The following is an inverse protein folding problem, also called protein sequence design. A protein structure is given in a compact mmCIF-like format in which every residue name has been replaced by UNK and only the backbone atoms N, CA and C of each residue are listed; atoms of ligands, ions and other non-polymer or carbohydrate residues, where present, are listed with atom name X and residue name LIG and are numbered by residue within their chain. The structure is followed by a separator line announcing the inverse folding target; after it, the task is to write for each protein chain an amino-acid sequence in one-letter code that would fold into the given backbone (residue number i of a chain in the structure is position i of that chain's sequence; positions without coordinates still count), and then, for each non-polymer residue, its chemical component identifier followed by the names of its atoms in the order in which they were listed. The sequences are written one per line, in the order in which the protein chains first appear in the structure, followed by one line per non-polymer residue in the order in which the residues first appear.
data_IF_053874711879
#
_entry.id   IF_053874711879
#
_cell.length_a   1.000
_cell.length_b   1.000
_cell.length_c   1.000
_cell.angle_alpha   90.00
_cell.angle_beta   90.00
_cell.angle_gamma   90.00
#
_symmetry.space_group_name_H-M   'P 1'
#
loop_
_entity.id
_entity.type
_entity.pdbx_description
1 polymer ?
#
# COMPACT_ATOMS: atom_id res chain seq x y z
N UNK A 1 8.11 21.37 30.34
CA UNK A 1 8.19 19.51 31.14
C UNK A 1 7.24 19.00 30.13
N UNK A 2 7.75 17.51 29.19
CA UNK A 2 7.05 17.04 28.46
C UNK A 2 5.87 16.55 28.72
N UNK A 3 4.82 16.41 28.10
CA UNK A 3 3.74 15.30 27.87
C UNK A 3 2.87 15.56 26.32
N UNK A 4 3.77 14.32 25.76
CA UNK A 4 2.81 14.14 23.91
C UNK A 4 1.90 13.13 24.50
N UNK A 5 0.68 13.12 24.48
CA UNK A 5 -0.07 12.70 24.30
C UNK A 5 -0.43 11.71 22.96
N UNK A 6 -0.08 10.80 22.90
CA UNK A 6 -0.60 9.61 21.85
C UNK A 6 -1.91 9.43 21.94
N UNK A 7 -2.78 10.26 21.10
CA UNK A 7 -3.97 9.62 21.20
C UNK A 7 -4.45 8.71 19.71
N UNK A 8 -4.65 7.72 19.93
CA UNK A 8 -5.24 6.75 18.16
C UNK A 8 -6.08 7.26 17.83
N UNK A 9 -5.98 7.68 16.20
CA UNK A 9 -6.84 7.66 15.61
C UNK A 9 -7.55 6.54 15.18
N UNK A 10 -7.87 5.71 15.58
CA UNK A 10 -9.07 4.76 15.38
C UNK A 10 -9.76 5.04 14.08
N UNK A 11 -9.32 4.78 12.90
CA UNK A 11 -9.51 5.13 11.44
C UNK A 11 -10.90 3.60 11.23
N UNK A 12 -11.89 4.41 11.72
CA UNK A 12 -13.23 3.66 11.93
C UNK A 12 -13.04 3.37 10.24
N UNK A 13 -13.20 1.74 9.53
CA UNK A 13 -13.16 1.59 8.03
C UNK A 13 -14.68 1.61 8.21
N UNK A 14 -15.02 2.30 7.37
CA UNK A 14 -16.77 1.97 6.80
C UNK A 14 -16.23 1.05 5.11
N UNK A 15 -16.98 -0.01 6.05
CA UNK A 15 -16.73 -1.77 5.15
C UNK A 15 -15.55 -2.04 5.58
N UNK A 16 -15.87 -3.49 6.53
CA UNK A 16 -15.15 -4.58 6.71
C UNK A 16 -14.83 -5.05 6.08
N UNK A 17 -13.52 -4.13 5.12
CA UNK A 17 -13.31 -5.36 3.89
C UNK A 17 -11.73 -6.42 4.11
N UNK A 18 -11.94 -7.55 4.40
CA UNK A 18 -10.60 -8.03 4.56
C UNK A 18 -9.08 -7.92 3.75
N UNK A 19 -7.99 -8.29 4.64
CA UNK A 19 -6.87 -7.23 3.71
C UNK A 19 -5.83 -9.11 3.18
N UNK A 20 -5.53 -9.12 2.23
CA UNK A 20 -4.32 -10.07 2.32
C UNK A 20 -3.30 -9.81 2.44
N UNK A 21 -2.17 -10.47 3.38
CA UNK A 21 -1.20 -10.24 3.51
C UNK A 21 -0.20 -10.38 2.63
N UNK A 22 0.97 -9.80 2.03
CA UNK A 22 2.21 -10.17 1.23
C UNK A 22 3.10 -9.82 1.32
N UNK A 23 4.56 -10.86 0.83
CA UNK A 23 5.73 -9.93 1.14
C UNK A 23 6.19 -9.65 -0.23
N UNK A 24 6.35 -8.25 -0.27
CA UNK A 24 6.48 -7.31 -1.32
C UNK A 24 7.96 -7.83 -1.71
N UNK A 25 8.16 -7.50 -3.20
CA UNK A 25 9.56 -7.99 -3.89
C UNK A 25 9.99 -6.66 -4.87
N UNK A 26 8.80 -6.52 -5.79
CA UNK A 26 9.27 -4.98 -6.36
C UNK A 26 8.02 -4.28 -5.87
N UNK A 27 8.22 -3.25 -5.04
CA UNK A 27 7.04 -2.44 -4.57
C UNK A 27 6.95 -1.18 -6.19
N UNK A 28 7.66 -0.94 -6.51
CA UNK A 28 7.37 0.34 -7.59
C UNK A 28 6.53 -0.50 -8.24
N UNK A 29 6.80 -1.76 -9.10
CA UNK A 29 5.76 -2.47 -9.68
C UNK A 29 4.63 -2.66 -9.62
N UNK A 30 4.48 -3.26 -8.36
CA UNK A 30 3.12 -3.29 -7.73
C UNK A 30 2.50 -1.50 -7.59
N UNK A 31 3.31 -0.55 -7.30
CA UNK A 31 2.26 0.35 -6.98
C UNK A 31 1.57 1.00 -8.12
N UNK A 32 2.79 1.10 -9.08
CA UNK A 32 2.36 1.42 -10.96
C UNK A 32 1.36 0.73 -10.83
N UNK A 33 1.40 -0.87 -11.07
CA UNK A 33 0.25 -1.63 -11.45
C UNK A 33 -1.33 -1.27 -11.09
N UNK A 34 -1.07 -1.59 -9.48
CA UNK A 34 -2.09 -0.51 -8.96
C UNK A 34 -2.52 0.82 -9.29
N UNK A 35 -2.18 1.72 -9.76
CA UNK A 35 -2.23 3.38 -10.08
C UNK A 35 -2.82 2.88 -11.42
N UNK A 36 -2.34 1.78 -12.48
CA UNK A 36 -2.94 2.17 -13.63
C UNK A 36 -4.36 0.82 -13.68
N UNK A 37 -5.05 0.45 -12.59
CA UNK A 37 -6.14 -0.66 -12.34
C UNK A 37 -7.14 0.45 -12.46
N UNK A 38 -6.64 1.39 -10.86
CA UNK A 38 -7.63 1.90 -10.03
C UNK A 38 -8.05 2.58 -11.43
N UNK A 39 -9.65 3.22 -10.98
CA UNK A 39 -10.64 4.42 -11.60
C UNK A 39 -10.34 5.84 -11.29
N UNK A 40 -9.84 6.13 -9.41
CA UNK A 40 -9.53 7.11 -9.28
C UNK A 40 -8.27 7.04 -8.50
N UNK A 41 -7.10 7.10 -8.79
CA UNK A 41 -5.84 6.76 -8.05
C UNK A 41 -5.65 7.86 -7.42
N UNK A 42 -4.78 7.46 -6.09
CA UNK A 42 -4.35 8.45 -5.15
C UNK A 42 -3.15 8.00 -4.50
N UNK A 43 -2.65 8.45 -4.31
CA UNK A 43 -1.13 7.63 -3.70
C UNK A 43 -0.39 8.58 -2.67
N UNK A 44 -0.78 8.10 -1.18
CA UNK A 44 -0.29 8.59 -0.01
C UNK A 44 1.31 8.35 0.61
N UNK A 45 2.26 8.95 0.45
CA UNK A 45 3.36 8.36 1.03
C UNK A 45 3.27 9.33 2.00
N UNK A 46 3.59 8.43 3.42
CA UNK A 46 3.99 9.21 5.18
C UNK A 46 2.80 9.92 5.33
N UNK A 47 2.81 11.08 4.95
CA UNK A 47 1.81 13.02 5.41
C UNK A 47 1.63 13.14 4.28
N UNK A 48 2.11 13.07 3.00
CA UNK A 48 1.76 13.45 1.29
C UNK A 48 1.72 12.88 0.47
N UNK A 49 0.53 13.40 -0.38
CA UNK A 49 0.00 12.87 -1.65
C UNK A 49 1.17 12.86 -2.64
N UNK A 50 1.58 11.91 -3.04
CA UNK A 50 2.23 11.79 -4.66
C UNK A 50 1.87 12.21 -5.87
N UNK A 51 1.99 12.73 -6.46
CA UNK A 51 1.70 13.18 -7.90
C UNK A 51 2.51 12.87 -9.26
N UNK A 52 4.15 12.98 -8.83
CA UNK A 52 4.81 12.52 -9.32
C UNK A 52 5.29 11.26 -9.44
N UNK A 53 4.92 10.17 -10.50
CA UNK A 53 5.35 8.47 -10.63
C UNK A 53 6.47 8.33 -11.38
N UNK A 54 7.08 9.27 -12.27
CA UNK A 54 8.29 9.18 -12.78
C UNK A 54 9.63 8.68 -12.16
N UNK A 55 10.58 8.24 -12.78
CA UNK A 55 11.35 7.69 -12.17
C UNK A 55 12.25 8.86 -11.21
N UNK A 56 12.12 10.24 -11.30
CA UNK A 56 12.67 11.24 -10.52
C UNK A 56 11.47 11.39 -9.16
N UNK A 57 10.90 11.08 -9.38
CA UNK A 57 9.74 10.97 -8.22
C UNK A 57 9.97 9.92 -6.53
N UNK A 58 8.83 10.22 -6.08
CA UNK A 58 9.10 9.99 -4.42
C UNK A 58 8.43 8.35 -4.88
N UNK A 59 8.11 7.77 -5.60
CA UNK A 59 7.14 6.55 -5.59
C UNK A 59 8.55 5.16 -6.62
N UNK A 60 9.67 5.56 -6.47
CA UNK A 60 10.70 4.62 -6.49
C UNK A 60 10.73 3.27 -5.47
N UNK A 61 11.29 2.21 -6.06
CA UNK A 61 12.04 0.96 -4.75
C UNK A 61 12.52 1.57 -3.78
N UNK A 62 13.49 2.05 -4.05
CA UNK A 62 14.12 2.93 -2.97
C UNK A 62 13.57 3.98 -2.22
N UNK A 63 12.86 4.52 -2.96
CA UNK A 63 12.27 5.53 -1.70
C UNK A 63 10.86 5.14 -1.07
N UNK A 64 9.87 4.16 -1.36
CA UNK A 64 9.32 2.79 -0.61
C UNK A 64 10.04 2.20 0.22
N UNK A 65 11.24 2.07 -0.40
CA UNK A 65 11.67 0.66 1.07
C UNK A 65 12.41 1.91 2.22
N UNK A 66 12.31 3.14 1.82
CA UNK A 66 12.56 4.26 2.98
C UNK A 66 11.42 4.72 3.54
N UNK A 67 10.30 4.94 3.27
CA UNK A 67 9.34 5.21 4.07
C UNK A 67 8.81 4.41 5.18
N UNK A 68 7.55 4.88 5.96
CA UNK A 68 7.19 4.73 7.26
C UNK A 68 5.68 4.35 6.98
N UNK A 69 5.03 5.08 5.88
CA UNK A 69 3.75 4.79 5.55
C UNK A 69 3.28 4.37 3.96
N UNK A 70 2.61 3.64 3.08
CA UNK A 70 2.19 3.95 1.95
C UNK A 70 1.04 3.75 1.31
N UNK A 71 0.06 4.01 1.19
CA UNK A 71 -1.04 3.49 0.81
C UNK A 71 -1.36 4.04 -0.40
N UNK A 72 -1.77 2.98 -1.86
CA UNK A 72 -2.62 2.95 -3.16
C UNK A 72 -4.02 3.17 -3.38
N UNK A 73 -4.41 3.69 -3.14
CA UNK A 73 -6.13 4.27 -3.45
C UNK A 73 -6.86 4.34 -4.40
N UNK A 74 -8.04 3.76 -4.51
CA UNK A 74 -8.84 3.98 -5.59
C UNK A 74 -10.13 4.51 -4.86
N UNK A 75 -10.42 6.11 -5.67
CA UNK A 75 -11.34 6.93 -4.58
C UNK A 75 -11.05 7.10 -2.92
N UNK A 76 -11.90 6.43 -2.10
CA UNK A 76 -11.57 6.64 -0.84
C UNK A 76 -11.48 5.02 -0.49
N UNK A 77 -11.02 3.45 -1.23
CA UNK A 77 -11.12 2.47 -1.32
C UNK A 77 -9.21 2.43 -1.41
N UNK A 78 -8.98 1.91 0.07
CA UNK A 78 -7.38 1.24 -0.03
C UNK A 78 -7.09 0.37 -0.62
N UNK A 79 -6.57 -0.22 -2.02
CA UNK A 79 -6.01 -0.77 -2.80
C UNK A 79 -5.50 -1.61 -2.00
N UNK A 80 -3.46 -1.08 -2.04
CA UNK A 80 -2.63 -1.22 -1.89
C UNK A 80 -2.16 -0.71 -0.40
N UNK A 81 -1.49 -1.25 0.85
CA UNK A 81 -0.29 -0.39 0.97
C UNK A 81 0.18 -1.08 2.58
N UNK A 82 1.03 -0.14 3.57
CA UNK A 82 1.91 -0.39 4.30
C UNK A 82 2.09 0.36 5.66
N UNK A 83 2.07 0.20 6.86
CA UNK A 83 1.64 0.91 7.74
C UNK A 83 3.34 0.53 9.28
N UNK A 84 3.78 1.79 9.43
CA UNK A 84 4.75 1.80 10.27
C UNK A 84 6.22 0.69 9.60
N UNK A 85 6.00 0.38 8.35
CA UNK A 85 7.58 -0.35 7.76
C UNK A 85 7.14 -1.46 6.27
N UNK A 86 7.88 -1.26 5.28
CA UNK A 86 7.41 -1.91 3.88
C UNK A 86 8.13 -3.27 3.98
N UNK A 87 8.08 -4.00 4.80
CA UNK A 87 8.67 -5.23 4.67
C UNK A 87 7.54 -6.31 4.44
N UNK A 88 6.00 -6.04 4.82
CA UNK A 88 4.95 -6.50 4.84
C UNK A 88 3.93 -5.44 4.22
N UNK A 89 3.13 -5.58 3.14
CA UNK A 89 2.21 -5.36 2.25
C UNK A 89 0.45 -5.97 2.53
N UNK A 90 -0.23 -5.08 2.60
CA UNK A 90 -1.86 -5.70 2.74
C UNK A 90 -2.03 -5.28 1.10
N UNK A 91 -3.17 -5.95 0.69
CA UNK A 91 -3.66 -5.68 -0.38
C UNK A 91 -5.05 -5.88 -0.05
N UNK A 92 -6.20 -5.05 -0.59
CA UNK A 92 -7.59 -4.93 0.26
C UNK A 92 -8.16 -6.62 -0.85
N UNK A 93 -8.75 -7.74 -0.12
CA UNK A 93 -9.08 -8.51 -0.95
C UNK A 93 -10.17 -8.35 -1.88
N UNK A 94 -11.08 -6.98 -2.34
CA UNK A 94 -11.70 -6.86 -3.80
C UNK A 94 -10.87 -6.35 -4.76
N UNK A 95 -9.53 -6.78 -4.52
CA UNK A 95 -8.58 -6.90 -5.30
C UNK A 95 -7.49 -7.84 -5.74
N UNK A 96 -8.28 -9.03 -5.27
CA UNK A 96 -7.42 -10.02 -5.37
C UNK A 96 -7.04 -10.36 -6.50
N UNK A 97 -7.87 -10.62 -7.90
CA UNK A 97 -7.15 -10.73 -9.43
C UNK A 97 -5.99 -9.91 -9.46
N UNK A 98 -6.35 -8.46 -9.05
CA UNK A 98 -4.63 -7.81 -8.97
C UNK A 98 -3.58 -8.63 -7.82
N UNK A 99 -3.65 -9.03 -6.93
CA UNK A 99 -2.67 -9.46 -6.13
C UNK A 99 -2.02 -11.17 -6.22
N UNK A 100 -3.08 -11.75 -6.76
CA UNK A 100 -2.68 -12.68 -8.02
C UNK A 100 -2.00 -12.52 -9.00
N UNK A 101 -2.24 -11.67 -10.09
CA UNK A 101 -1.48 -10.85 -11.16
C UNK A 101 0.18 -10.73 -10.61
N UNK A 102 0.01 -9.79 -9.46
CA UNK A 102 1.64 -9.35 -8.47
C UNK A 102 2.40 -10.47 -8.61
N UNK A 103 1.39 -11.47 -7.76
CA UNK A 103 2.11 -12.88 -7.59
C UNK A 103 3.40 -13.92 -8.50
N UNK A 104 2.21 -13.98 -10.04
CA UNK A 104 2.81 -14.59 -11.16
C UNK A 104 3.35 -13.93 -11.82
N UNK A 105 3.56 -12.36 -11.73
CA UNK A 105 4.70 -11.64 -11.90
C UNK A 105 6.20 -12.12 -11.10
N UNK A 106 6.05 -12.56 -9.99
CA UNK A 106 7.07 -12.69 -8.85
C UNK A 106 7.59 -11.27 -8.28
N UNK A 107 5.97 -10.26 -8.24
CA UNK A 107 6.64 -8.72 -7.54
C UNK A 107 6.10 -9.04 -6.24
N UNK A 108 5.49 -10.06 -5.92
CA UNK A 108 5.43 -10.31 -4.17
C UNK A 108 5.21 -12.03 -4.09
N UNK A 109 4.87 -12.00 -3.02
CA UNK A 109 4.37 -13.36 -2.51
C UNK A 109 3.29 -13.39 -1.69
N UNK A 110 2.20 -14.01 -2.08
CA UNK A 110 0.64 -13.71 -1.07
C UNK A 110 0.89 -14.36 0.28
N UNK A 111 1.07 -14.35 1.37
CA UNK A 111 0.64 -15.05 2.93
C UNK A 111 -0.21 -15.95 2.71
N UNK A 112 -0.48 -17.28 3.26
CA UNK A 112 -1.78 -17.70 3.64
C UNK A 112 -2.50 -16.89 4.65
N UNK A 113 -3.74 -17.74 5.37
CA UNK A 113 -4.32 -16.74 6.05
C UNK A 113 -3.50 -17.22 7.30
N UNK A 114 -3.26 -15.74 7.81
CA UNK A 114 -2.75 -16.11 8.97
C UNK A 114 -3.09 -17.33 10.04
N UNK A 115 -1.92 -18.35 10.02
CA UNK A 115 -2.43 -19.25 11.28
C UNK A 115 -3.35 -19.05 12.59
#
# INVERSE_FOLDING_TARGET
MLQALRGNMFWKRRGSFRLIPVLPKNYRSICLYAIKVASEPSVVMDNGVVADFSERGRLTQKGIRNCTNLEVRDGDVGILGFHDHPDEMWINENYQDFATYCEHQGWLQIQGPAS
#
